data_IF_283588732322
#
_entry.id   IF_283588732322
#
_cell.length_a   1.000
_cell.length_b   1.000
_cell.length_c   1.000
_cell.angle_alpha   90.00
_cell.angle_beta   90.00
_cell.angle_gamma   90.00
#
_symmetry.space_group_name_H-M   'P 1'
#
loop_
_entity.id
_entity.type
_entity.pdbx_description
1 polymer ?
#
# COMPACT_ATOMS: atom_id res chain seq x y z
N UNK A 1 -17.28 -16.60 -4.92
CA UNK A 1 -15.96 -16.76 -4.62
C UNK A 1 -15.78 -17.47 -3.00
N UNK A 2 -14.68 -18.77 -3.31
CA UNK A 2 -15.06 -19.20 -2.00
C UNK A 2 -14.69 -18.79 -0.85
N UNK A 3 -14.90 -18.70 0.64
CA UNK A 3 -14.83 -18.12 1.82
C UNK A 3 -13.51 -19.38 2.66
N UNK A 4 -12.39 -18.64 2.76
CA UNK A 4 -11.13 -19.37 3.53
C UNK A 4 -11.35 -18.72 4.38
N UNK A 5 -11.05 -20.17 5.33
CA UNK A 5 -11.28 -19.93 7.25
C UNK A 5 -9.49 -19.67 7.52
N UNK A 6 -8.66 -18.47 8.17
CA UNK A 6 -7.62 -18.63 8.44
C UNK A 6 -7.32 -18.28 9.94
N UNK A 7 -6.69 -19.41 10.38
CA UNK A 7 -6.59 -19.21 11.80
C UNK A 7 -5.07 -18.31 12.18
N UNK A 8 -5.74 -17.37 13.21
CA UNK A 8 -5.17 -15.74 13.94
C UNK A 8 -4.86 -16.28 15.13
N UNK A 9 -3.92 -16.05 16.04
CA UNK A 9 -3.97 -16.07 17.57
C UNK A 9 -5.24 -15.15 17.65
N UNK A 10 -5.40 -15.28 19.36
CA UNK A 10 -6.14 -14.55 19.67
C UNK A 10 -5.60 -13.07 19.76
N UNK A 11 -5.10 -13.00 20.29
CA UNK A 11 -4.72 -11.31 20.03
C UNK A 11 -4.37 -10.45 19.30
N UNK A 12 -3.97 -10.76 17.82
CA UNK A 12 -4.13 -10.61 16.73
C UNK A 12 -5.57 -10.14 16.27
N UNK A 13 -6.81 -11.35 16.21
CA UNK A 13 -7.90 -11.16 15.95
C UNK A 13 -8.62 -9.97 17.08
N UNK A 14 -8.08 -9.77 17.91
CA UNK A 14 -8.57 -8.95 18.81
C UNK A 14 -8.38 -7.07 18.23
N UNK A 15 -6.84 -7.33 18.31
CA UNK A 15 -6.17 -6.03 17.87
C UNK A 15 -7.12 -5.97 16.24
N UNK A 16 -7.30 -6.19 15.42
CA UNK A 16 -7.96 -6.38 14.15
C UNK A 16 -9.56 -5.75 14.40
N UNK A 17 -10.63 -6.79 15.54
CA UNK A 17 -11.67 -6.50 15.65
C UNK A 17 -11.38 -4.17 16.32
N UNK A 18 -10.12 -4.17 17.25
CA UNK A 18 -10.74 -2.95 17.51
C UNK A 18 -10.24 -1.75 16.54
N UNK A 19 -8.87 -2.20 15.22
CA UNK A 19 -9.10 -1.47 14.31
C UNK A 19 -10.45 -1.29 13.42
N UNK A 20 -10.95 -2.39 13.01
CA UNK A 20 -12.41 -2.50 12.37
C UNK A 20 -13.25 -1.33 12.96
N UNK A 21 -13.42 -1.51 14.48
CA UNK A 21 -14.69 -0.94 15.18
C UNK A 21 -14.19 0.61 15.20
N UNK A 22 -12.81 0.89 15.30
CA UNK A 22 -12.30 2.35 15.20
C UNK A 22 -12.34 3.25 13.85
N UNK A 23 -12.50 2.18 12.75
CA UNK A 23 -13.27 2.77 11.40
C UNK A 23 -14.66 2.40 11.41
N UNK A 24 -14.83 1.73 11.89
CA UNK A 24 -16.70 1.73 11.74
C UNK A 24 -16.74 0.58 10.27
N UNK A 25 -15.92 -0.26 10.40
CA UNK A 25 -15.88 -1.34 9.42
C UNK A 25 -15.94 -2.76 10.14
N UNK A 26 -16.33 -3.77 9.02
CA UNK A 26 -16.42 -4.96 9.52
C UNK A 26 -15.05 -5.37 9.31
N UNK A 27 -14.59 -6.55 10.39
CA UNK A 27 -12.87 -7.70 9.99
C UNK A 27 -12.88 -7.95 8.59
N UNK A 28 -14.06 -8.60 8.17
CA UNK A 28 -13.91 -8.86 7.03
C UNK A 28 -13.49 -7.89 5.66
N UNK A 29 -14.33 -6.27 5.49
CA UNK A 29 -14.06 -5.26 4.74
C UNK A 29 -12.25 -5.13 5.24
N UNK A 30 -12.38 -4.99 6.61
CA UNK A 30 -10.85 -4.27 6.54
C UNK A 30 -10.05 -5.52 6.00
N UNK A 31 -10.02 -6.26 6.57
CA UNK A 31 -8.71 -8.12 5.72
C UNK A 31 -8.91 -7.16 4.26
N UNK A 32 -10.38 -6.92 3.42
CA UNK A 32 -10.56 -6.68 1.72
C UNK A 32 -9.30 -5.93 1.42
N UNK A 33 -9.61 -4.39 2.43
CA UNK A 33 -8.47 -3.34 2.23
C UNK A 33 -7.38 -3.48 2.37
N UNK A 34 -6.73 -4.40 3.35
CA UNK A 34 -5.54 -4.85 3.44
C UNK A 34 -4.75 -5.39 2.31
N UNK A 35 -6.04 -6.55 1.51
CA UNK A 35 -5.42 -7.17 0.53
C UNK A 35 -5.22 -6.28 -0.67
N UNK A 36 -6.18 -5.55 -0.60
CA UNK A 36 -6.23 -4.21 -2.05
C UNK A 36 -4.74 -3.52 -1.85
N UNK A 37 -4.58 -3.06 -0.52
CA UNK A 37 -3.50 -2.39 -0.70
C UNK A 37 -1.94 -3.05 -0.78
N UNK A 38 -1.59 -3.88 -0.29
CA UNK A 38 -0.87 -5.25 0.09
C UNK A 38 -0.80 -6.01 -1.38
N UNK A 39 -0.42 -5.29 -2.34
CA UNK A 39 -0.29 -5.86 -3.22
C UNK A 39 1.17 -7.24 -3.50
N UNK A 40 1.34 -8.10 -4.04
CA UNK A 40 2.62 -8.82 -4.18
C UNK A 40 3.37 -7.90 -5.87
N UNK A 41 4.93 -8.51 -5.25
CA UNK A 41 5.89 -7.84 -6.52
C UNK A 41 5.93 -7.94 -7.82
N UNK A 42 4.55 -9.53 -8.11
CA UNK A 42 4.44 -9.43 -9.34
C UNK A 42 2.62 -8.22 -9.68
N UNK A 43 1.84 -8.29 -8.56
CA UNK A 43 0.88 -7.71 -9.12
C UNK A 43 1.90 -6.09 -9.35
N UNK A 44 2.85 -5.49 -8.25
CA UNK A 44 3.37 -4.45 -8.64
C UNK A 44 3.54 -3.99 -10.31
N UNK A 45 4.28 -4.94 -10.56
CA UNK A 45 4.71 -5.06 -11.99
C UNK A 45 3.20 -5.13 -12.83
N UNK A 46 2.79 -5.88 -12.91
CA UNK A 46 1.31 -5.57 -14.09
C UNK A 46 0.71 -4.55 -14.30
N UNK A 47 0.99 -3.84 -12.48
CA UNK A 47 0.32 -2.58 -12.60
C UNK A 47 1.02 -1.34 -13.21
N UNK A 48 2.35 -1.59 -13.02
CA UNK A 48 3.06 -0.81 -13.77
C UNK A 48 2.66 -1.12 -15.43
N UNK A 49 3.10 -2.39 -15.71
CA UNK A 49 3.06 -2.59 -17.32
C UNK A 49 2.29 -2.18 -17.76
N UNK A 50 0.72 -1.66 -16.90
CA UNK A 50 -0.56 -1.68 -17.26
C UNK A 50 -0.82 -0.03 -17.70
N UNK A 51 0.00 1.33 -16.24
CA UNK A 51 0.04 2.38 -16.41
C UNK A 51 0.94 2.82 -17.38
N UNK A 52 2.01 2.01 -17.97
CA UNK A 52 3.05 2.38 -18.79
C UNK A 52 1.75 2.13 -20.19
N UNK A 53 1.43 1.11 -20.48
CA UNK A 53 0.29 1.20 -21.80
C UNK A 53 -0.29 2.29 -21.69
N UNK A 54 -1.04 2.26 -21.04
CA UNK A 54 -2.42 3.94 -20.63
C UNK A 54 -1.51 5.14 -20.78
N UNK A 55 -0.21 5.24 -20.40
CA UNK A 55 0.48 6.53 -20.42
C UNK A 55 0.93 6.42 -22.24
N UNK A 56 1.32 5.48 -22.06
CA UNK A 56 1.13 5.69 -23.94
C UNK A 56 0.17 5.33 -24.89
N UNK A 57 -0.77 5.07 -24.30
CA UNK A 57 -1.68 5.00 -24.86
C UNK A 57 -2.58 6.42 -25.36
N UNK A 58 -2.60 7.07 -23.88
CA UNK A 58 -3.88 8.24 -23.84
C UNK A 58 -2.32 9.54 -24.08
N UNK A 59 -1.40 9.71 -23.41
CA UNK A 59 -0.36 10.65 -23.82
C UNK A 59 0.81 10.40 -24.73
N UNK A 60 0.54 9.45 -25.21
CA UNK A 60 1.79 9.24 -26.32
C UNK A 60 3.05 9.15 -25.35
N UNK A 61 3.47 9.26 -24.27
CA UNK A 61 4.55 9.09 -23.59
C UNK A 61 4.78 7.70 -22.94
N UNK A 62 5.77 7.60 -23.11
CA UNK A 62 6.80 5.92 -23.11
C UNK A 62 7.68 6.24 -21.97
N UNK A 63 7.53 5.65 -20.60
CA UNK A 63 8.02 5.76 -19.01
C UNK A 63 9.15 4.81 -19.42
N UNK A 64 10.23 5.16 -19.18
CA UNK A 64 11.35 4.31 -19.25
C UNK A 64 11.58 3.62 -17.75
N UNK A 65 12.37 2.51 -17.95
CA UNK A 65 12.52 1.85 -16.58
C UNK A 65 13.73 2.68 -15.93
N UNK A 66 14.71 3.58 -16.58
CA UNK A 66 15.68 4.56 -15.97
C UNK A 66 14.51 5.81 -14.93
N UNK A 67 13.78 6.39 -15.75
CA UNK A 67 12.77 7.61 -14.85
C UNK A 67 11.83 6.90 -13.98
N UNK A 68 11.72 5.58 -14.54
CA UNK A 68 10.37 4.92 -12.94
C UNK A 68 12.03 4.80 -11.85
N UNK A 69 12.75 4.26 -12.29
CA UNK A 69 13.59 4.24 -10.70
C UNK A 69 14.12 5.32 -10.54
N UNK A 70 14.26 6.13 -10.63
CA UNK A 70 14.65 7.80 -10.46
C UNK A 70 13.55 7.97 -9.77
N UNK A 71 11.88 7.99 -10.30
CA UNK A 71 10.98 8.52 -9.23
C UNK A 71 10.56 7.72 -8.00
N UNK A 72 10.96 6.16 -8.17
CA UNK A 72 10.67 5.49 -7.04
C UNK A 72 11.97 5.74 -5.97
N UNK A 73 12.96 5.81 -6.49
CA UNK A 73 14.42 6.43 -5.30
C UNK A 73 13.34 7.93 -4.64
N UNK A 74 13.48 8.68 -5.35
CA UNK A 74 12.78 10.53 -5.12
C UNK A 74 11.64 9.87 -4.19
N UNK A 75 10.61 9.02 -4.04
CA UNK A 75 9.26 8.80 -2.98
C UNK A 75 10.28 8.07 -2.54
N UNK A 76 10.81 7.38 -2.12
CA UNK A 76 11.32 6.46 -0.97
C UNK A 76 11.94 7.72 -0.21
N UNK A 77 13.11 8.62 -0.95
CA UNK A 77 13.57 9.82 -0.02
C UNK A 77 12.22 10.40 1.10
N UNK A 78 11.66 11.23 0.13
CA UNK A 78 10.26 11.92 0.51
C UNK A 78 9.70 10.94 1.76
N UNK A 79 9.58 10.00 1.77
CA UNK A 79 8.51 9.14 2.72
C UNK A 79 9.79 8.78 3.76
N UNK A 80 11.32 8.80 3.77
CA UNK A 80 11.92 8.45 4.67
C UNK A 80 11.96 10.04 5.88
N UNK A 81 11.43 11.12 4.74
CA UNK A 81 11.90 12.71 5.24
C UNK A 81 10.86 13.19 6.18
N UNK A 82 9.78 12.68 5.54
CA UNK A 82 8.57 12.80 6.60
C UNK A 82 8.26 11.76 7.44
N UNK A 83 8.82 10.73 7.81
CA UNK A 83 8.94 10.01 8.97
C UNK A 83 9.47 10.49 9.89
N UNK A 84 10.81 11.01 9.23
CA UNK A 84 12.04 11.63 10.57
C UNK A 84 11.01 12.76 10.75
N UNK A 85 10.91 13.39 10.31
CA UNK A 85 10.03 14.88 10.64
C UNK A 85 9.00 14.63 11.50
N UNK A 86 8.41 13.59 11.48
CA UNK A 86 7.02 13.06 12.61
C UNK A 86 7.54 12.56 14.10
N UNK A 87 8.89 11.76 13.67
CA UNK A 87 9.74 11.48 15.04
C UNK A 87 10.11 12.65 16.25
N UNK A 88 10.53 13.59 15.24
CA UNK A 88 11.31 14.92 15.85
C UNK A 88 10.15 15.60 16.84
N UNK A 89 8.77 15.95 15.61
CA UNK A 89 7.80 16.45 16.88
C UNK A 89 7.13 15.96 17.78
N UNK A 90 7.35 14.40 17.36
CA UNK A 90 6.59 13.62 18.91
C UNK A 90 7.66 13.42 20.05
N UNK A 91 9.34 13.84 19.46
CA UNK A 91 10.15 13.55 20.74
C UNK A 91 9.94 15.14 21.47
N UNK A 92 9.48 16.25 20.85
CA UNK A 92 9.61 17.24 21.17
C UNK A 92 8.16 17.53 22.32
N UNK A 93 7.40 16.98 22.42
CA UNK A 93 6.00 16.57 23.01
C UNK A 93 6.13 15.99 24.47
#
# INVERSE_FOLDING_TARGET
MSDVMIRVPAEVRDQLAAVAEARGTSLRALMQEIAAQTLTPEQIKERAEHTRALLAERFGHHVTDEESAEMRRKMREATAAHRAALAEAESSR
#
